data_IF_707382576934
#
_entry.id   IF_707382576934
#
_cell.length_a   1.000
_cell.length_b   1.000
_cell.length_c   1.000
_cell.angle_alpha   90.00
_cell.angle_beta   90.00
_cell.angle_gamma   90.00
#
_symmetry.space_group_name_H-M   'P 1'
#
loop_
_entity.id
_entity.type
_entity.pdbx_description
1 polymer ?
#
# COMPACT_ATOMS: atom_id res chain seq x y z
N UNK A 1 14.44 -3.48 -17.85
CA UNK A 1 12.84 -4.46 -18.30
C UNK A 1 12.18 -4.42 -19.41
N UNK A 2 12.74 -4.41 -20.42
CA UNK A 2 12.52 -4.26 -21.91
C UNK A 2 13.40 -5.95 -22.92
N UNK A 3 13.69 -6.28 -21.97
CA UNK A 3 14.71 -7.73 -22.60
C UNK A 3 13.93 -8.91 -21.90
N UNK A 4 12.91 -9.41 -21.05
CA UNK A 4 12.41 -10.61 -20.78
C UNK A 4 10.71 -10.37 -21.25
N UNK A 5 10.20 -11.16 -21.62
CA UNK A 5 9.07 -11.43 -22.56
C UNK A 5 7.89 -11.78 -21.27
N UNK A 6 8.62 -12.12 -19.79
CA UNK A 6 8.00 -12.12 -18.62
C UNK A 6 6.80 -11.47 -18.13
N UNK A 7 5.76 -11.69 -17.82
CA UNK A 7 4.72 -10.64 -17.26
C UNK A 7 5.61 -10.33 -15.59
N UNK A 8 6.00 -9.66 -15.07
CA UNK A 8 6.45 -9.28 -13.65
C UNK A 8 5.44 -8.73 -13.10
N UNK A 9 5.32 -9.05 -11.44
CA UNK A 9 4.02 -8.80 -11.06
C UNK A 9 4.70 -7.92 -10.11
N UNK A 10 3.74 -7.01 -9.47
CA UNK A 10 4.24 -6.12 -8.88
C UNK A 10 3.49 -5.98 -7.29
N UNK A 11 4.33 -6.56 -5.87
CA UNK A 11 3.83 -7.11 -4.91
C UNK A 11 4.16 -5.48 -3.85
N UNK A 12 2.70 -5.44 -3.45
CA UNK A 12 2.99 -4.38 -2.47
C UNK A 12 3.65 -4.42 -1.20
N UNK A 13 4.64 -3.93 -0.85
CA UNK A 13 5.07 -4.51 0.85
C UNK A 13 4.61 -3.42 1.93
N UNK A 14 3.76 -2.47 1.57
CA UNK A 14 2.89 -1.65 2.83
C UNK A 14 1.65 -2.14 3.62
N UNK A 15 1.32 -1.04 4.41
CA UNK A 15 -0.25 -1.50 4.66
C UNK A 15 -1.60 -1.42 3.33
N UNK A 16 -2.34 -2.41 3.49
CA UNK A 16 -3.81 -2.46 2.63
C UNK A 16 -4.17 -0.96 2.22
N UNK A 17 -4.37 0.22 3.16
CA UNK A 17 -4.70 1.09 3.16
C UNK A 17 -4.21 2.02 1.92
N UNK A 18 -2.51 2.06 2.36
CA UNK A 18 -2.08 2.55 1.65
C UNK A 18 -1.91 2.66 -0.09
N UNK A 19 -2.34 1.69 -0.68
CA UNK A 19 -2.86 0.86 -1.76
C UNK A 19 -4.24 1.39 -1.93
N UNK A 20 -5.08 1.98 -1.14
CA UNK A 20 -6.45 2.16 -1.53
C UNK A 20 -6.26 3.72 -2.80
N UNK A 21 -5.31 4.61 -2.01
CA UNK A 21 -5.19 5.61 -3.05
C UNK A 21 -3.70 5.73 -4.10
N UNK A 22 -3.04 5.16 -4.17
CA UNK A 22 -1.98 5.23 -5.10
C UNK A 22 -1.15 3.14 -4.88
N UNK A 23 -0.99 3.08 -6.11
CA UNK A 23 0.15 2.01 -6.32
C UNK A 23 0.30 1.38 -7.91
N UNK A 24 1.22 0.48 -7.52
CA UNK A 24 1.29 -0.09 -9.43
C UNK A 24 0.27 -0.37 -10.01
N UNK A 25 0.54 -0.54 -11.36
CA UNK A 25 -0.62 -1.35 -12.38
C UNK A 25 -0.37 -2.50 -12.13
N UNK A 26 -1.54 -3.25 -11.77
CA UNK A 26 -1.72 -4.59 -11.65
C UNK A 26 -1.18 -5.41 -10.10
N UNK A 27 -1.16 -4.29 -9.19
CA UNK A 27 -0.23 -4.71 -8.22
C UNK A 27 -0.60 -6.11 -7.49
N UNK A 28 -0.27 -6.81 -6.92
CA UNK A 28 -0.91 -7.91 -5.51
C UNK A 28 -0.58 -7.08 -4.37
N UNK A 29 -1.45 -6.75 -3.72
CA UNK A 29 -2.20 -6.14 -2.90
C UNK A 29 -2.62 -6.77 -1.22
N UNK A 30 -1.07 -7.36 -0.49
CA UNK A 30 -1.11 -8.14 0.69
C UNK A 30 -2.41 -7.42 2.08
N UNK A 31 -3.28 -8.25 2.76
CA UNK A 31 -4.08 -7.95 3.39
C UNK A 31 -3.31 -7.74 4.59
N UNK A 32 -2.13 -6.79 4.90
CA UNK A 32 -1.30 -6.68 5.75
C UNK A 32 -1.24 -5.20 6.65
N UNK A 33 -1.32 -5.49 7.89
CA UNK A 33 -1.22 -3.81 8.53
C UNK A 33 0.02 -4.40 9.34
N UNK A 34 1.00 -4.64 9.14
CA UNK A 34 2.07 -4.67 10.24
C UNK A 34 3.25 -6.02 9.06
N UNK A 35 4.45 -5.78 9.34
CA UNK A 35 5.16 -6.95 8.72
C UNK A 35 5.45 -7.99 9.63
N UNK A 36 4.59 -8.45 10.43
CA UNK A 36 4.35 -9.53 10.77
C UNK A 36 3.18 -10.41 10.17
N UNK A 37 2.14 -9.96 9.95
CA UNK A 37 0.78 -9.99 9.03
C UNK A 37 1.58 -10.50 7.89
N UNK A 38 2.32 -9.86 7.13
CA UNK A 38 3.15 -10.17 5.80
C UNK A 38 3.58 -11.65 5.94
N UNK A 39 4.64 -11.77 6.78
CA UNK A 39 5.30 -12.96 7.36
C UNK A 39 4.15 -13.82 7.25
N UNK A 40 3.20 -13.69 7.63
CA UNK A 40 2.40 -14.99 8.08
C UNK A 40 1.83 -15.44 6.53
N UNK A 41 1.16 -14.11 5.94
CA UNK A 41 0.35 -14.35 4.44
C UNK A 41 1.84 -14.71 3.79
N UNK A 42 2.88 -14.73 3.60
CA UNK A 42 3.65 -15.80 2.74
C UNK A 42 3.53 -17.04 3.15
N UNK A 43 3.80 -17.36 4.71
CA UNK A 43 3.90 -18.65 4.89
C UNK A 43 2.32 -19.56 4.84
N UNK A 44 1.52 -18.74 4.84
CA UNK A 44 0.07 -19.30 4.47
C UNK A 44 -0.06 -20.41 3.04
N UNK A 45 1.26 -19.84 2.03
CA UNK A 45 0.64 -20.14 0.88
C UNK A 45 0.19 -19.68 0.04
N UNK A 46 -0.79 -18.49 0.20
CA UNK A 46 -1.47 -17.71 -0.60
C UNK A 46 -1.04 -17.03 -2.00
N UNK A 47 0.52 -17.18 -2.01
CA UNK A 47 0.82 -16.88 -2.74
C UNK A 47 1.99 -17.49 -3.26
N UNK A 48 1.96 -19.07 -3.54
CA UNK A 48 2.68 -20.04 -3.90
C UNK A 48 2.67 -20.11 -5.54
N UNK A 49 1.35 -19.53 -6.06
CA UNK A 49 1.59 -19.42 -7.76
C UNK A 49 2.22 -18.40 -8.18
N UNK A 50 3.01 -17.74 -7.29
CA UNK A 50 3.97 -16.52 -8.01
C UNK A 50 5.16 -17.20 -7.62
N UNK A 51 5.42 -18.12 -7.27
CA UNK A 51 7.16 -18.30 -6.83
C UNK A 51 7.86 -18.75 -8.13
N UNK A 52 7.71 -19.01 -9.06
CA UNK A 52 8.22 -19.47 -10.32
C UNK A 52 8.08 -18.15 -11.28
N UNK A 53 7.52 -16.34 -10.75
CA UNK A 53 7.23 -15.38 -11.48
C UNK A 53 8.10 -14.45 -10.84
N UNK A 54 8.69 -13.41 -12.09
CA UNK A 54 9.69 -12.66 -11.74
C UNK A 54 8.62 -11.70 -10.47
N UNK A 55 9.22 -11.70 -9.45
CA UNK A 55 7.79 -10.84 -8.16
C UNK A 55 9.20 -9.18 -8.11
N UNK A 56 8.44 -7.75 -8.44
CA UNK A 56 9.48 -6.49 -7.72
C UNK A 56 8.58 -6.97 -6.46
N UNK A 57 9.11 -6.29 -5.29
CA UNK A 57 8.20 -5.45 -4.07
C UNK A 57 8.97 -4.20 -4.26
N UNK A 58 8.21 -3.32 -3.65
CA UNK A 58 7.81 -2.21 -3.26
C UNK A 58 7.30 -1.48 -2.27
N UNK A 59 7.91 -0.57 -1.75
CA UNK A 59 7.51 0.39 -0.51
C UNK A 59 7.33 1.84 -0.27
N UNK A 60 6.80 2.44 0.45
CA UNK A 60 7.12 3.97 0.09
C UNK A 60 8.75 3.94 0.06
N UNK A 61 9.89 3.80 0.81
CA UNK A 61 11.13 3.94 0.88
C UNK A 61 12.56 3.19 0.84
N UNK A 62 11.71 1.88 0.72
CA UNK A 62 12.54 1.03 0.17
C UNK A 62 13.03 -0.28 1.37
N UNK A 63 12.98 0.17 2.57
CA UNK A 63 13.41 -0.09 3.89
C UNK A 63 12.53 -1.88 4.55
N UNK A 64 11.18 -1.36 4.28
CA UNK A 64 10.34 -2.49 4.49
C UNK A 64 10.36 -3.78 3.23
N UNK A 65 11.14 -3.43 2.11
CA UNK A 65 11.53 -4.27 1.01
C UNK A 65 12.43 -5.45 1.39
N UNK A 66 13.21 -4.80 1.76
CA UNK A 66 15.15 -5.37 2.30
C UNK A 66 14.29 -7.15 3.35
N UNK A 67 13.79 -6.71 4.11
CA UNK A 67 12.95 -7.79 5.20
C UNK A 67 11.95 -8.71 3.77
N UNK A 68 10.85 -7.56 3.55
CA UNK A 68 10.11 -9.53 2.32
C UNK A 68 10.72 -9.42 1.44
N UNK A 69 11.79 -9.00 0.37
CA UNK A 69 12.43 -9.96 -0.58
C UNK A 69 13.07 -11.35 0.34
N UNK A 70 14.01 -10.86 1.20
CA UNK A 70 14.59 -12.04 2.23
C UNK A 70 13.70 -13.01 2.45
N UNK A 71 12.40 -12.50 3.09
CA UNK A 71 11.20 -13.61 3.61
C UNK A 71 10.48 -14.06 1.90
N UNK A 72 10.18 -13.67 1.45
CA UNK A 72 9.57 -14.28 -0.02
C UNK A 72 10.77 -15.52 -0.51
N UNK A 73 12.08 -14.94 -0.53
CA UNK A 73 13.74 -15.88 -1.50
C UNK A 73 13.30 -17.24 -0.37
N UNK A 74 13.44 -17.24 0.90
CA UNK A 74 13.30 -17.90 2.18
C UNK A 74 12.14 -19.20 2.07
N UNK A 75 10.86 -18.48 1.81
CA UNK A 75 9.91 -19.52 1.62
C UNK A 75 9.38 -19.57 -0.09
N UNK A 76 10.71 -19.53 -1.03
CA UNK A 76 10.70 -20.87 -2.49
C UNK A 76 10.38 -19.67 -3.20
N UNK A 77 10.35 -18.40 -3.43
CA UNK A 77 10.30 -17.45 -4.48
C UNK A 77 11.54 -17.55 -5.24
N UNK A 78 11.95 -17.60 -6.34
CA UNK A 78 12.82 -17.90 -7.00
C UNK A 78 13.59 -16.65 -7.91
N UNK A 79 12.82 -15.74 -7.92
CA UNK A 79 12.81 -14.19 -8.78
C UNK A 79 12.35 -13.02 -8.23
N UNK A 80 13.11 -12.75 -7.26
CA UNK A 80 12.80 -11.65 -6.47
C UNK A 80 13.44 -10.50 -6.21
N UNK A 81 12.72 -9.05 -6.24
CA UNK A 81 13.85 -7.54 -6.73
C UNK A 81 12.65 -6.66 -5.96
N UNK A 82 13.43 -5.50 -5.58
CA UNK A 82 12.98 -4.41 -5.17
C UNK A 82 13.26 -3.25 -5.83
N UNK A 83 12.22 -2.25 -5.90
CA UNK A 83 12.50 -0.79 -6.22
C UNK A 83 13.52 -0.36 -5.20
N UNK A 84 14.56 0.54 -5.96
CA UNK A 84 15.36 0.90 -5.06
C UNK A 84 15.11 2.59 -4.42
N UNK A 85 14.91 2.53 -2.88
CA UNK A 85 14.57 3.52 -2.59
C UNK A 85 13.07 3.91 -2.61
N UNK A 86 12.26 2.95 -2.99
CA UNK A 86 10.76 2.97 -2.77
C UNK A 86 9.98 3.80 -3.92
N UNK A 87 8.83 4.13 -3.67
CA UNK A 87 7.72 4.71 -4.73
C UNK A 87 7.89 6.04 -4.38
N UNK A 88 8.84 6.54 -3.24
CA UNK A 88 9.06 8.12 -3.48
C UNK A 88 10.07 7.92 -4.62
N UNK A 89 11.39 7.33 -4.32
CA UNK A 89 12.27 7.33 -5.67
C UNK A 89 12.01 7.63 -6.87
N UNK A 90 11.73 6.48 -7.14
CA UNK A 90 10.25 6.01 -8.79
C UNK A 90 9.29 7.07 -8.96
N UNK A 91 8.76 7.79 -8.18
CA UNK A 91 7.62 8.58 -8.32
C UNK A 91 8.11 10.02 -8.33
N UNK A 92 9.59 10.09 -7.82
CA UNK A 92 9.81 11.38 -8.58
C UNK A 92 11.20 11.57 -9.42
N UNK A 93 11.42 10.30 -10.26
CA UNK A 93 11.92 10.13 -11.47
C UNK A 93 10.81 10.17 -12.67
N UNK A 94 10.10 9.39 -12.63
CA UNK A 94 9.13 9.11 -13.70
C UNK A 94 7.80 9.93 -13.25
N UNK A 95 7.03 10.54 -12.54
CA UNK A 95 6.01 10.70 -12.40
C UNK A 95 4.44 9.82 -12.43
N UNK A 96 3.82 10.45 -12.89
CA UNK A 96 2.63 9.87 -13.39
C UNK A 96 2.61 9.18 -15.00
N UNK A 97 3.62 9.40 -15.88
CA UNK A 97 4.23 8.91 -16.83
C UNK A 97 4.48 7.53 -16.93
N UNK A 98 4.97 6.93 -15.41
CA UNK A 98 5.40 5.59 -14.62
C UNK A 98 3.99 4.71 -15.32
N UNK A 99 4.48 3.41 -14.32
CA UNK A 99 3.95 2.57 -14.02
C UNK A 99 2.98 2.57 -12.45
N UNK A 100 3.29 3.69 -11.83
CA UNK A 100 2.30 4.09 -10.30
C UNK A 100 1.13 4.86 -10.80
N UNK A 101 0.00 4.86 -9.96
CA UNK A 101 -1.17 5.10 -10.72
C UNK A 101 -1.65 5.97 -8.98
N UNK A 102 -2.01 7.09 -9.21
CA UNK A 102 -2.52 8.14 -8.09
C UNK A 102 -1.49 8.31 -6.65
N UNK A 103 -1.80 8.52 -6.00
CA UNK A 103 -1.27 9.27 -4.49
C UNK A 103 -0.39 8.13 -3.68
N UNK A 104 0.89 8.84 -3.34
CA UNK A 104 1.67 8.25 -2.20
C UNK A 104 1.16 8.73 -1.02
N UNK A 105 0.68 7.93 -0.18
CA UNK A 105 0.33 7.78 1.57
C UNK A 105 1.52 7.92 1.94
N UNK A 106 1.29 9.48 3.31
CA UNK A 106 2.63 9.93 3.93
C UNK A 106 1.90 9.77 5.38
N UNK A 107 3.14 9.28 5.87
CA UNK A 107 2.85 9.48 7.61
C UNK A 107 2.85 10.45 8.46
N UNK A 108 2.57 11.74 7.54
CA UNK A 108 2.51 12.69 7.97
C UNK A 108 1.20 13.30 7.98
N UNK A 109 1.60 14.75 8.52
CA UNK A 109 0.19 15.54 8.32
C UNK A 109 -0.39 15.58 6.95
N UNK A 110 0.07 15.67 5.99
CA UNK A 110 -0.02 15.43 4.49
C UNK A 110 -1.08 14.41 4.20
N UNK A 111 -0.95 13.40 4.86
CA UNK A 111 -1.68 11.72 4.41
C UNK A 111 -1.46 11.10 2.63
N UNK A 112 -1.68 12.27 2.04
CA UNK A 112 -1.37 11.73 0.97
C UNK A 112 -0.87 13.08 -0.07
N UNK A 113 0.32 12.06 -0.87
CA UNK A 113 1.20 13.37 -1.53
C UNK A 113 0.57 12.82 -3.16
N UNK A 114 0.36 13.92 -4.23
CA UNK A 114 0.73 13.51 -5.71
C UNK A 114 2.20 13.53 -6.35
N UNK A 115 2.36 12.91 -7.51
CA UNK A 115 3.82 13.55 -8.22
C UNK A 115 4.10 14.03 -9.15
N UNK A 116 2.38 14.22 -9.52
CA UNK A 116 2.33 15.61 -10.52
C UNK A 116 1.17 16.07 -10.18
N UNK A 117 1.04 17.19 -11.05
CA UNK A 117 -0.68 17.28 -11.03
C UNK A 117 -1.65 16.60 -12.21
N UNK A 118 -1.04 15.70 -12.40
CA UNK A 118 -1.95 14.69 -13.54
C UNK A 118 -2.21 13.55 -12.57
N UNK A 119 -1.66 13.09 -11.63
CA UNK A 119 -2.37 12.16 -10.62
C UNK A 119 -3.71 11.49 -11.05
N UNK A 120 -3.90 10.24 -11.13
CA UNK A 120 -5.26 9.92 -10.72
C UNK A 120 -5.73 9.68 -9.33
N UNK A 121 -7.06 9.87 -9.34
CA UNK A 121 -8.03 9.34 -7.84
C UNK A 121 -8.07 8.35 -8.46
N UNK A 122 -7.36 7.49 -7.85
CA UNK A 122 -8.29 6.01 -8.03
C UNK A 122 -8.58 5.95 -6.39
N UNK A 123 -8.70 6.60 -5.43
CA UNK A 123 -9.52 5.98 -4.19
C UNK A 123 -10.60 6.10 -3.92
N UNK A 124 -11.53 5.33 -3.49
CA UNK A 124 -12.85 5.76 -3.51
C UNK A 124 -13.74 5.51 -1.87
N UNK A 125 -14.32 6.67 -2.13
CA UNK A 125 -15.13 7.21 -0.77
C UNK A 125 -15.69 5.72 -0.18
N UNK A 126 -15.77 5.38 1.19
CA UNK A 126 -16.19 3.70 1.65
C UNK A 126 -17.28 4.10 2.22
N UNK A 127 -18.16 5.71 1.69
CA UNK A 127 -19.66 5.98 2.19
C UNK A 127 -19.91 5.88 1.07
N UNK A 128 -19.69 6.50 -0.39
CA UNK A 128 -20.66 7.16 -1.62
C UNK A 128 -19.67 6.77 -2.47
N UNK A 129 -18.70 6.18 -2.69
CA UNK A 129 -17.79 5.23 -4.05
C UNK A 129 -17.57 6.52 -4.75
N UNK A 130 -17.28 7.91 -4.59
CA UNK A 130 -16.85 9.36 -5.26
C UNK A 130 -15.19 9.13 -5.10
N UNK A 131 -14.99 9.54 -5.96
CA UNK A 131 -13.34 9.43 -6.07
C UNK A 131 -12.63 10.31 -4.85
N UNK A 132 -11.74 9.86 -4.39
CA UNK A 132 -10.79 10.56 -3.39
C UNK A 132 -9.22 9.82 -3.02
N UNK A 133 -8.51 10.69 -2.43
CA UNK A 133 -7.57 10.57 -1.42
C UNK A 133 -7.15 10.67 -0.56
N UNK A 134 -8.45 11.20 0.33
CA UNK A 134 -8.38 12.17 1.48
C UNK A 134 -8.41 10.78 2.70
N UNK A 135 -7.66 10.54 3.46
CA UNK A 135 -8.11 9.72 4.96
C UNK A 135 -8.35 10.33 5.86
N UNK A 136 -9.37 10.27 7.04
CA UNK A 136 -9.72 10.88 8.21
C UNK A 136 -9.81 10.21 9.36
N UNK A 137 -9.11 9.83 10.73
CA UNK A 137 -9.20 9.45 11.96
C UNK A 137 -10.38 9.03 12.35
N UNK A 138 -10.47 7.89 13.15
CA UNK A 138 -11.61 7.65 13.15
C UNK A 138 -11.96 8.67 14.88
N UNK A 139 -13.52 8.33 14.95
CA UNK A 139 -13.65 9.42 15.77
C UNK A 139 -13.58 8.62 17.62
N UNK A 140 -13.48 7.65 17.71
CA UNK A 140 -13.39 6.20 18.70
C UNK A 140 -11.49 7.03 19.13
N UNK A 141 -11.51 7.46 20.35
CA UNK A 141 -10.18 7.59 20.56
C UNK A 141 -8.91 6.67 21.27
N UNK A 142 -9.37 5.27 21.10
CA UNK A 142 -8.86 4.44 21.07
C UNK A 142 -8.63 3.37 19.90
N UNK A 143 -9.10 4.44 18.87
CA UNK A 143 -9.00 3.74 17.64
C UNK A 143 -8.04 4.69 16.31
N UNK A 144 -6.94 4.27 15.84
CA UNK A 144 -5.82 4.27 15.23
C UNK A 144 -6.59 4.57 13.75
N UNK A 145 -7.38 3.85 13.28
CA UNK A 145 -7.67 3.26 12.22
C UNK A 145 -8.30 4.35 11.20
N UNK A 146 -7.62 4.60 9.92
CA UNK A 146 -8.28 5.25 8.95
C UNK A 146 -9.10 5.05 8.15
N UNK A 147 -9.92 6.22 7.77
CA UNK A 147 -10.99 5.72 6.54
C UNK A 147 -11.20 7.08 5.72
N UNK A 148 -11.33 6.39 4.24
CA UNK A 148 -11.29 6.97 3.22
C UNK A 148 -12.38 7.75 2.71
N UNK A 149 -12.62 9.09 3.21
CA UNK A 149 -13.89 9.91 2.54
C UNK A 149 -13.70 10.98 1.33
N UNK A 150 -14.83 11.01 1.15
CA UNK A 150 -14.70 12.63 0.12
C UNK A 150 -15.38 13.80 1.56
N UNK A 151 -14.82 14.93 1.48
CA UNK A 151 -15.01 15.95 1.81
C UNK A 151 -16.36 15.80 2.14
N UNK A 152 -17.51 15.60 1.31
CA UNK A 152 -18.79 16.02 1.71
C UNK A 152 -19.16 14.70 3.00
N UNK A 153 -18.55 13.51 2.52
CA UNK A 153 -18.97 12.47 3.73
C UNK A 153 -17.91 12.90 5.06
N UNK A 154 -17.00 13.34 5.03
CA UNK A 154 -16.24 13.62 6.41
C UNK A 154 -16.66 14.60 7.06
N UNK A 155 -17.80 15.53 6.43
CA UNK A 155 -18.40 16.23 7.25
C UNK A 155 -19.75 15.24 8.19
N UNK A 156 -20.21 14.45 7.54
CA UNK A 156 -20.92 13.73 8.47
C UNK A 156 -20.37 12.47 10.26
N UNK A 157 -20.70 12.94 10.86
CA UNK A 157 -19.83 12.31 11.92
C UNK A 157 -20.23 11.06 12.26
N UNK A 158 -21.16 10.60 12.00
CA UNK A 158 -21.36 9.27 11.60
C UNK A 158 -20.60 8.13 10.96
N UNK A 159 -19.81 8.78 9.63
CA UNK A 159 -19.15 8.40 9.28
C UNK A 159 -18.00 7.93 9.20
N UNK A 160 -17.34 9.15 10.10
CA UNK A 160 -16.37 8.52 11.51
C UNK A 160 -16.20 7.95 12.45
N UNK A 161 -17.29 7.13 12.61
CA UNK A 161 -17.21 6.48 13.96
C UNK A 161 -16.79 4.64 13.56
N UNK A 162 -16.68 4.35 14.90
CA UNK A 162 -15.64 2.59 14.71
C UNK A 162 -16.56 1.62 14.45
N UNK A 163 -16.38 1.14 12.99
CA UNK A 163 -17.12 0.48 12.25
C UNK A 163 -16.28 -0.75 11.67
N UNK A 164 -15.11 -0.56 11.94
CA UNK A 164 -13.65 -1.43 11.80
C UNK A 164 -13.63 -2.53 12.72
N UNK A 165 -12.85 -3.75 12.17
CA UNK A 165 -12.75 -4.49 13.22
C UNK A 165 -11.55 -4.17 13.97
N UNK A 166 -11.39 -3.93 15.03
CA UNK A 166 -9.97 -3.08 15.76
C UNK A 166 -9.33 -4.62 15.82
N UNK A 167 -7.71 -4.31 14.73
CA UNK A 167 -6.83 -4.94 15.28
C UNK A 167 -6.39 -4.76 16.48
N UNK A 168 -6.57 -5.39 17.86
CA UNK A 168 -6.02 -5.24 19.14
C UNK A 168 -5.04 -5.56 19.24
N UNK A 169 -3.69 -4.26 18.98
CA UNK A 169 -2.10 -4.47 18.54
C UNK A 169 -1.68 -3.41 18.15
N UNK A 170 -2.05 -2.41 17.67
CA UNK A 170 -1.58 -0.49 16.98
C UNK A 170 -0.67 -0.03 17.77
N UNK A 171 -0.73 -0.41 18.71
CA UNK A 171 0.48 0.63 20.00
C UNK A 171 1.84 0.33 19.96
N UNK A 172 2.82 -0.07 18.82
CA UNK A 172 3.80 -0.54 19.39
C UNK A 172 4.58 -0.38 17.56
N UNK A 173 4.58 0.02 16.15
CA UNK A 173 4.83 0.00 15.27
C UNK A 173 3.81 0.83 14.45
N UNK A 174 3.96 1.71 14.66
CA UNK A 174 3.34 3.25 13.68
C UNK A 174 4.08 4.05 13.87
N UNK A 175 5.78 3.97 13.86
CA UNK A 175 7.26 4.50 14.13
C UNK A 175 8.08 3.68 13.80
N UNK A 176 8.65 4.00 12.89
CA UNK A 176 9.73 3.70 12.02
C UNK A 176 9.85 2.31 10.96
#
# INVERSE_FOLDING_TARGET
MEERGDEVVFFDGRNAFEAKIGKFKDAVIPNTSTTRDFVGEIESGKYDHLKDKPVVTYCTGGIRCEILSSVMKKHGFNEVYQIEGGIARYGNKYGDDGLWQGSLYTFDARMAIDFTDKADVIGRCEKCESPTNKFHSCSEVSCYELILLCETCALIPKNLACFHVVKKGAKSELIG
#
